data_IF_292124890892
#
_entry.id   IF_292124890892
#
_cell.length_a   1.000
_cell.length_b   1.000
_cell.length_c   1.000
_cell.angle_alpha   90.00
_cell.angle_beta   90.00
_cell.angle_gamma   90.00
#
_symmetry.space_group_name_H-M   'P 1'
#
loop_
_entity.id
_entity.type
_entity.pdbx_description
1 polymer ?
#
# COMPACT_ATOMS: atom_id res chain seq x y z
N UNK A 1 11.09 0.79 -19.04
CA UNK A 1 9.41 -0.31 -18.77
C UNK A 1 10.16 -1.29 -17.53
N UNK A 2 9.13 -0.85 -16.32
CA UNK A 2 9.60 -1.60 -15.03
C UNK A 2 9.16 -3.33 -15.45
N UNK A 3 10.20 -3.70 -14.29
CA UNK A 3 9.81 -4.95 -14.43
C UNK A 3 9.07 -5.29 -13.88
N UNK A 4 8.35 -6.67 -13.71
CA UNK A 4 7.56 -7.38 -12.16
C UNK A 4 8.63 -7.01 -11.09
N UNK A 5 9.75 -7.63 -11.22
CA UNK A 5 10.99 -7.40 -9.58
C UNK A 5 10.46 -6.16 -9.47
N UNK A 6 11.19 -5.29 -10.09
CA UNK A 6 11.07 -3.56 -9.88
C UNK A 6 9.83 -3.09 -9.71
N UNK A 7 8.55 -3.44 -9.43
CA UNK A 7 7.68 -2.89 -8.95
C UNK A 7 7.19 -3.59 -7.60
N UNK A 8 7.92 -4.65 -7.59
CA UNK A 8 7.56 -5.45 -6.05
C UNK A 8 8.97 -4.48 -5.18
N UNK A 9 9.50 -4.69 -5.87
CA UNK A 9 10.66 -4.00 -4.68
C UNK A 9 10.31 -2.36 -4.21
N UNK A 10 10.26 -2.05 -5.16
CA UNK A 10 8.88 -0.32 -5.05
C UNK A 10 8.03 -0.63 -4.28
N UNK A 11 6.66 -1.46 -4.46
CA UNK A 11 5.94 -1.35 -3.34
C UNK A 11 6.39 -1.87 -1.86
N UNK A 12 6.90 -2.83 -1.78
CA UNK A 12 7.73 -3.29 -0.59
C UNK A 12 8.31 -2.29 -0.08
N UNK A 13 9.25 -1.04 -0.72
CA UNK A 13 9.91 -0.26 -0.33
C UNK A 13 8.91 1.19 0.42
N UNK A 14 8.10 1.02 -0.59
CA UNK A 14 6.84 2.71 0.04
C UNK A 14 5.95 2.14 1.22
N UNK A 15 5.75 1.05 1.09
CA UNK A 15 5.19 -0.04 2.10
C UNK A 15 6.12 0.02 3.87
N UNK A 16 7.22 -0.26 3.87
CA UNK A 16 8.35 0.06 4.27
C UNK A 16 8.27 1.43 5.43
N UNK A 17 8.23 2.32 4.09
CA UNK A 17 8.18 3.67 4.27
C UNK A 17 7.07 4.29 5.15
N UNK A 18 5.91 3.79 4.63
CA UNK A 18 4.57 3.90 5.43
C UNK A 18 4.22 3.53 6.88
N UNK A 19 5.00 2.05 6.95
CA UNK A 19 5.16 1.35 8.43
C UNK A 19 6.28 2.35 9.53
N UNK A 20 7.23 2.93 8.78
CA UNK A 20 8.03 3.30 9.24
C UNK A 20 7.67 5.06 9.87
N UNK A 21 6.71 5.68 9.40
CA UNK A 21 6.25 7.39 9.23
C UNK A 21 5.70 7.24 10.44
N UNK A 22 6.37 8.49 11.28
CA UNK A 22 5.39 9.10 11.97
C UNK A 22 4.23 10.13 12.07
N UNK A 23 4.28 10.51 10.81
CA UNK A 23 2.77 11.39 10.19
C UNK A 23 2.12 10.53 9.61
N UNK A 24 0.73 10.03 10.40
CA UNK A 24 -0.03 9.77 9.47
C UNK A 24 -0.55 10.04 7.76
N UNK A 25 -0.55 11.13 7.59
CA UNK A 25 -0.73 11.53 6.30
C UNK A 25 0.26 10.99 5.72
N UNK A 26 1.55 10.94 5.96
CA UNK A 26 2.79 10.55 5.34
C UNK A 26 2.73 9.09 5.06
N UNK A 27 2.49 8.17 6.03
CA UNK A 27 2.17 6.98 5.93
C UNK A 27 1.29 6.39 4.88
N UNK A 28 -0.37 7.32 5.12
CA UNK A 28 -1.32 6.84 4.01
C UNK A 28 -0.67 7.16 2.72
N UNK A 29 -0.08 8.11 2.42
CA UNK A 29 0.43 8.53 1.02
C UNK A 29 1.49 7.13 0.40
N UNK A 30 2.36 6.49 1.24
CA UNK A 30 3.50 5.89 1.10
C UNK A 30 2.61 4.62 0.80
N UNK A 31 1.68 4.43 1.55
CA UNK A 31 0.68 3.58 1.06
C UNK A 31 -0.01 3.25 0.43
N UNK A 32 -0.22 4.22 -0.31
CA UNK A 32 -1.70 4.49 -1.62
C UNK A 32 -0.30 3.73 -2.78
N UNK A 33 1.02 4.63 -2.29
CA UNK A 33 2.13 3.96 -3.39
C UNK A 33 2.54 3.23 -3.94
N UNK A 34 2.79 2.16 -2.66
CA UNK A 34 3.34 1.00 -2.48
C UNK A 34 1.99 0.06 -2.96
N UNK A 35 0.00 0.26 -2.78
CA UNK A 35 -0.71 -0.39 -3.18
C UNK A 35 -0.74 -0.30 -5.19
N UNK A 36 -0.30 1.14 -5.24
CA UNK A 36 -0.43 1.43 -6.71
C UNK A 36 0.80 0.74 -7.35
N UNK A 37 2.02 0.53 -6.56
CA UNK A 37 3.17 -0.25 -7.56
C UNK A 37 2.47 -1.94 -7.17
N UNK A 38 1.96 -2.16 -6.74
CA UNK A 38 1.48 -3.57 -6.06
C UNK A 38 0.79 -3.94 -7.01
N UNK A 39 -0.39 -2.92 -7.37
CA UNK A 39 -1.40 -3.28 -8.82
C UNK A 39 -0.95 -3.37 -9.96
N UNK A 40 0.36 -2.33 -10.19
CA UNK A 40 1.09 -2.93 -11.53
C UNK A 40 1.60 -3.76 -11.58
N UNK A 41 2.30 -4.66 -10.68
CA UNK A 41 2.85 -5.58 -10.66
C UNK A 41 2.07 -6.89 -10.61
N UNK A 42 0.50 -6.67 -10.31
CA UNK A 42 -0.18 -8.01 -10.69
C UNK A 42 -0.21 -8.20 -11.89
N UNK A 43 -0.43 -7.14 -12.60
CA UNK A 43 -0.94 -6.97 -13.94
C UNK A 43 0.30 -7.83 -15.08
N UNK A 44 1.43 -8.00 -13.98
CA UNK A 44 2.47 -8.56 -14.96
C UNK A 44 2.58 -10.28 -14.13
N UNK A 45 1.33 -10.09 -13.21
CA UNK A 45 1.34 -11.65 -12.72
C UNK A 45 0.30 -12.24 -12.67
N UNK A 46 -0.43 -12.61 -13.74
CA UNK A 46 -1.82 -12.92 -13.76
C UNK A 46 -2.87 -12.16 -12.63
N UNK A 47 -2.47 -10.98 -12.52
CA UNK A 47 -3.08 -10.41 -11.46
C UNK A 47 -3.54 -10.28 -10.01
N UNK A 48 -2.04 -11.72 -9.72
CA UNK A 48 -1.63 -11.56 -8.78
C UNK A 48 -0.67 -10.85 -7.47
N UNK A 49 -1.51 -9.77 -7.00
CA UNK A 49 -0.55 -8.81 -7.03
C UNK A 49 1.18 -9.47 -5.15
N UNK A 50 1.92 -8.92 -5.37
CA UNK A 50 2.81 -9.29 -4.58
C UNK A 50 2.65 -8.71 -2.87
N UNK A 51 3.13 -9.64 -2.07
CA UNK A 51 2.82 -9.47 -0.79
C UNK A 51 3.73 -8.41 -0.16
N UNK A 52 3.04 -7.08 -0.04
CA UNK A 52 3.82 -6.37 0.91
C UNK A 52 3.47 -6.02 1.95
N UNK A 53 2.89 -6.81 3.02
CA UNK A 53 2.95 -6.81 3.72
C UNK A 53 1.51 -6.31 4.82
N UNK A 54 1.26 -5.95 5.70
CA UNK A 54 -0.05 -5.19 6.17
C UNK A 54 0.33 -3.47 6.68
N UNK A 55 -1.03 -3.15 6.27
CA UNK A 55 -1.23 -1.50 6.20
C UNK A 55 -0.29 -0.87 7.70
N UNK A 56 0.58 -0.25 7.83
CA UNK A 56 0.90 0.23 9.24
C UNK A 56 -0.76 0.59 9.95
N UNK A 57 -0.99 0.79 11.47
CA UNK A 57 -2.00 1.06 12.25
C UNK A 57 -2.46 2.70 11.72
N UNK A 58 -1.56 3.89 11.59
CA UNK A 58 -1.32 4.90 11.14
C UNK A 58 -2.74 5.26 10.02
N UNK A 59 -2.63 4.24 8.87
CA UNK A 59 -3.16 4.12 7.81
C UNK A 59 -4.38 3.62 7.93
N UNK A 60 -4.67 2.27 9.07
CA UNK A 60 -6.43 2.15 9.40
C UNK A 60 -6.92 2.78 9.99
N UNK A 61 -6.16 3.60 10.80
CA UNK A 61 -6.81 4.63 11.11
C UNK A 61 -7.52 5.93 10.40
N UNK A 62 -6.47 6.21 9.47
CA UNK A 62 -6.55 7.56 9.25
C UNK A 62 -7.87 7.28 7.52
N UNK A 63 -8.12 6.04 7.32
CA UNK A 63 -8.90 5.20 6.61
C UNK A 63 -10.34 6.02 6.13
N UNK A 64 -10.77 5.84 5.24
CA UNK A 64 -12.06 6.81 5.15
C UNK A 64 -12.87 5.59 6.20
N UNK A 65 -13.85 6.19 6.83
CA UNK A 65 -14.65 5.49 7.66
C UNK A 65 -15.12 4.64 7.05
N UNK A 66 -15.33 3.78 6.46
CA UNK A 66 -16.13 3.06 5.55
C UNK A 66 -16.61 2.22 6.70
N UNK A 67 -16.28 1.98 7.84
CA UNK A 67 -17.02 1.59 9.50
C UNK A 67 -18.12 2.00 9.48
N UNK A 68 -17.43 3.80 9.49
CA UNK A 68 -18.72 4.38 10.14
C UNK A 68 -19.97 4.70 9.19
N UNK A 69 -19.68 4.55 7.92
CA UNK A 69 -20.82 4.44 7.26
C UNK A 69 -21.78 3.01 7.06
N UNK A 70 -21.08 1.84 7.25
CA UNK A 70 -21.39 0.47 7.15
C UNK A 70 -22.01 0.41 8.97
N UNK A 71 -21.71 1.37 9.40
CA UNK A 71 -22.36 0.71 11.09
C UNK A 71 -23.54 1.37 11.72
N UNK A 72 -24.04 2.12 10.41
CA UNK A 72 -25.52 3.13 10.50
C UNK A 72 -26.77 2.14 10.31
#
# INVERSE_FOLDING_TARGET
MRTYRELVDLATSCADSARSSTSSAVAYQFWQMALDYAESAAKLNDGKPPAIGEPPIAVLRSAPDYSNTLAK
#
